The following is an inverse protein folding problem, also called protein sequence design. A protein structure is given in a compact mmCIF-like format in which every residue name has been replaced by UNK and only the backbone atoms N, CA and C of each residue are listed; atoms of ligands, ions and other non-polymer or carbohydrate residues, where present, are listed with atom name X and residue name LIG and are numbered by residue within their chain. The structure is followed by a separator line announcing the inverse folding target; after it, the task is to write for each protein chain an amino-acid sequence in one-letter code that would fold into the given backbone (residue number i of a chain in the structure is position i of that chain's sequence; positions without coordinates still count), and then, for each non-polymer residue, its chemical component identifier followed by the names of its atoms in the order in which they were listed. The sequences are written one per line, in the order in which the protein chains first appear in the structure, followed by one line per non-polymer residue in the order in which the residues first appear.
data_IF_294940725443
#
_entry.id   IF_294940725443
#
_cell.length_a   1.000
_cell.length_b   1.000
_cell.length_c   1.000
_cell.angle_alpha   90.00
_cell.angle_beta   90.00
_cell.angle_gamma   90.00
#
_symmetry.space_group_name_H-M   'P 1'
#
loop_
_entity.id
_entity.type
_entity.pdbx_description
1 polymer ?
#
# COMPACT_ATOMS: atom_id res chain seq x y z
N UNK A 1 7.46 20.83 0.77
CA UNK A 1 7.66 19.42 1.28
C UNK A 1 6.64 19.27 -0.29
N UNK A 2 7.30 18.68 -1.08
CA UNK A 2 6.97 18.06 -2.72
C UNK A 2 5.73 17.50 -2.60
N UNK A 3 5.10 16.98 -1.63
CA UNK A 3 3.72 16.37 -1.30
C UNK A 3 3.16 17.22 -1.15
N UNK A 4 2.93 18.52 -0.69
CA UNK A 4 1.98 19.30 -0.32
C UNK A 4 1.24 19.75 -1.53
N UNK A 5 -0.09 19.89 -1.20
CA UNK A 5 -1.00 19.86 -2.47
C UNK A 5 -1.61 19.10 -2.36
N UNK A 6 -1.12 17.98 -2.87
CA UNK A 6 -1.10 16.46 -3.96
C UNK A 6 -2.53 16.31 -3.31
N UNK A 7 -2.94 15.78 -4.01
CA UNK A 7 -3.96 14.55 -3.72
C UNK A 7 -3.16 12.76 -3.77
N UNK A 8 -3.63 12.47 -2.67
CA UNK A 8 -2.86 11.27 -2.66
C UNK A 8 -4.39 10.26 -1.82
N UNK A 9 -4.31 9.05 -2.81
CA UNK A 9 -5.35 8.36 -2.54
C UNK A 9 -4.25 6.75 -1.75
N UNK A 10 -4.82 6.49 -0.78
CA UNK A 10 -4.33 5.28 -0.08
C UNK A 10 -5.70 4.55 0.05
N UNK A 11 -4.98 2.79 -0.28
CA UNK A 11 -5.74 1.65 -0.41
C UNK A 11 -5.68 1.19 1.42
N UNK A 12 -6.42 0.71 1.67
CA UNK A 12 -6.33 -0.09 3.43
C UNK A 12 -5.91 0.96 4.41
N UNK A 13 -6.16 1.80 3.90
CA UNK A 13 -5.62 3.34 5.08
C UNK A 13 -6.59 3.40 6.47
N UNK A 14 -7.60 2.40 6.66
CA UNK A 14 -7.72 2.47 8.12
C UNK A 14 -7.39 2.31 9.08
N UNK A 15 -5.77 1.23 8.99
CA UNK A 15 -5.57 0.96 9.55
C UNK A 15 -4.04 0.47 9.33
N UNK A 16 -2.58 0.29 10.00
CA UNK A 16 -1.49 -0.39 10.05
C UNK A 16 -0.73 0.61 9.15
N UNK A 17 0.02 -0.15 8.41
CA UNK A 17 0.70 0.94 7.39
C UNK A 17 0.15 1.95 6.58
N UNK A 18 -0.78 1.43 5.74
CA UNK A 18 -1.97 2.93 5.35
C UNK A 18 -2.51 3.78 5.96
N UNK A 19 -3.14 3.59 7.62
CA UNK A 19 -2.83 4.81 8.74
C UNK A 19 -1.81 5.15 9.22
N UNK A 20 -0.52 5.24 9.32
CA UNK A 20 0.49 5.63 8.79
C UNK A 20 1.14 6.61 7.99
N UNK A 21 1.03 5.57 6.93
CA UNK A 21 0.87 6.84 5.62
C UNK A 21 0.08 7.70 5.40
N UNK A 22 -0.97 7.53 5.87
CA UNK A 22 -2.24 8.67 5.71
C UNK A 22 -2.04 9.56 7.01
N UNK A 23 -1.23 9.59 7.57
CA UNK A 23 -0.31 10.74 8.85
C UNK A 23 0.48 11.19 8.46
N UNK A 24 1.04 11.06 7.60
CA UNK A 24 2.58 11.20 7.08
C UNK A 24 2.37 12.34 6.37
N UNK A 25 1.22 11.91 5.21
CA UNK A 25 1.12 12.76 4.07
C UNK A 25 0.41 13.64 4.50
N UNK A 26 -0.81 13.33 5.33
CA UNK A 26 -1.53 14.83 6.46
C UNK A 26 -0.04 16.15 6.58
N UNK A 27 0.54 15.15 7.62
CA UNK A 27 1.44 16.46 8.52
C UNK A 27 2.06 16.98 7.09
N UNK A 28 2.76 16.27 5.89
CA UNK A 28 3.43 16.71 4.61
C UNK A 28 2.69 17.91 3.78
N UNK A 29 1.22 18.20 4.53
CA UNK A 29 0.54 18.69 3.58
C UNK A 29 -0.59 18.21 2.04
N UNK A 30 -0.06 17.11 2.00
CA UNK A 30 -0.98 16.39 1.19
C UNK A 30 -2.45 16.44 1.39
N UNK A 31 -3.40 16.08 0.77
CA UNK A 31 -5.19 15.95 0.63
C UNK A 31 -4.79 14.38 0.71
N UNK A 32 -5.99 14.02 0.94
CA UNK A 32 -5.80 12.70 1.42
C UNK A 32 -7.23 11.77 0.75
N UNK A 33 -7.10 11.05 0.30
CA UNK A 33 -8.72 9.76 0.08
C UNK A 33 -8.12 8.99 0.61
N UNK A 34 -9.11 8.30 1.80
CA UNK A 34 -8.41 6.97 2.39
C UNK A 34 -10.03 6.02 2.02
N UNK A 35 -9.16 4.64 1.36
CA UNK A 35 -9.95 3.86 0.88
C UNK A 35 -9.96 2.46 1.58
N UNK A 36 -10.98 2.54 2.33
CA UNK A 36 -11.02 0.99 2.95
C UNK A 36 -12.32 0.15 3.00
N UNK A 37 -12.65 -0.68 3.18
CA UNK A 37 -13.98 -1.54 3.68
C UNK A 37 -13.94 -1.33 5.20
N UNK A 38 -13.13 -1.04 6.04
CA UNK A 38 -13.31 -0.96 7.80
C UNK A 38 -13.77 0.35 7.92
N UNK A 39 -14.51 0.42 8.89
CA UNK A 39 -14.93 2.31 9.56
C UNK A 39 -13.29 2.94 9.75
N UNK A 40 -13.41 4.14 8.80
CA UNK A 40 -12.26 4.90 8.61
C UNK A 40 -12.50 6.50 9.59
N UNK A 41 -13.42 6.41 10.63
CA UNK A 41 -13.58 7.62 11.39
C UNK A 41 -12.33 7.96 12.08
N UNK A 42 -11.82 7.10 13.00
CA UNK A 42 -10.62 7.34 13.70
C UNK A 42 -9.41 7.52 12.65
N UNK A 43 -9.15 7.37 11.73
CA UNK A 43 -8.09 7.79 10.81
C UNK A 43 -8.36 9.04 10.25
N UNK A 44 -9.48 9.52 9.85
CA UNK A 44 -10.13 10.69 9.72
C UNK A 44 -9.84 11.48 10.20
N UNK A 45 -10.30 11.49 11.60
CA UNK A 45 -10.36 12.44 13.05
C UNK A 45 -8.77 13.25 12.97
N UNK A 46 -7.49 11.88 13.19
CA UNK A 46 -6.24 12.26 13.32
C UNK A 46 -5.97 12.54 12.14
N UNK A 47 -5.88 12.47 10.76
CA UNK A 47 -5.84 13.70 9.91
C UNK A 47 -6.16 14.40 9.42
N UNK A 48 -7.57 15.02 10.03
CA UNK A 48 -7.84 15.99 10.03
C UNK A 48 -7.32 17.66 11.22
N UNK A 49 -7.06 16.79 12.56
CA UNK A 49 -6.34 17.17 13.57
C UNK A 49 -4.92 17.86 13.45
N UNK A 50 -4.16 17.07 12.23
CA UNK A 50 -2.91 17.51 11.41
C UNK A 50 -3.26 18.66 10.06
N UNK A 51 -4.42 19.03 10.18
CA UNK A 51 -4.99 20.30 9.38
C UNK A 51 -5.05 19.92 7.69
N UNK A 52 -5.13 18.77 7.49
CA UNK A 52 -4.85 17.78 6.24
C UNK A 52 -6.94 17.74 6.08
N UNK A 53 -6.92 18.16 4.58
CA UNK A 53 -8.58 17.64 4.30
C UNK A 53 -8.56 15.88 3.83
N UNK A 54 -9.11 15.16 4.40
CA UNK A 54 -9.38 14.18 4.35
C UNK A 54 -11.19 13.41 3.70
N UNK A 55 -10.99 12.61 2.92
CA UNK A 55 -11.90 12.37 1.84
C UNK A 55 -12.54 10.26 2.38
N UNK A 56 -12.92 10.45 3.32
CA UNK A 56 -13.10 8.85 3.86
C UNK A 56 -13.80 8.21 2.26
N UNK A 57 -13.75 6.90 2.07
CA UNK A 57 -14.32 6.10 0.71
C UNK A 57 -14.24 4.64 0.90
N UNK A 58 -15.67 4.60 1.62
CA UNK A 58 -15.59 3.13 1.32
C UNK A 58 -15.88 2.39 0.36
N UNK A 59 -14.40 1.46 0.37
CA UNK A 59 -14.91 0.42 -0.51
C UNK A 59 -14.43 -1.31 -0.93
N UNK A 60 -14.75 -1.81 -1.35
CA UNK A 60 -14.34 -3.42 -1.49
C UNK A 60 -13.64 -3.39 -2.83
N UNK A 61 -12.00 -3.14 -2.84
CA UNK A 61 -11.29 -3.38 -3.99
C UNK A 61 -11.17 -4.32 -4.73
N UNK A 62 -11.87 -5.55 -4.44
CA UNK A 62 -11.95 -6.76 -4.96
C UNK A 62 -13.60 -6.52 -6.47
N UNK A 63 -13.80 -5.70 -5.60
CA UNK A 63 -15.19 -5.21 -6.65
C UNK A 63 -14.73 -3.61 -7.37
N UNK A 64 -14.84 -3.75 -9.02
CA UNK A 64 -14.13 -3.25 -9.62
C UNK A 64 -15.38 -2.07 -10.23
N UNK A 65 -16.86 -2.32 -9.60
CA UNK A 65 -17.68 -1.38 -9.97
C UNK A 65 -17.11 -0.05 -8.98
N UNK A 66 -17.16 -0.33 -7.76
CA UNK A 66 -16.85 0.14 -6.07
C UNK A 66 -15.47 0.94 -6.81
N UNK A 67 -14.69 0.39 -7.15
CA UNK A 67 -13.47 1.00 -7.19
C UNK A 67 -13.65 2.27 -8.34
N UNK A 68 -14.01 2.24 -9.47
CA UNK A 68 -14.58 3.11 -10.11
C UNK A 68 -15.39 4.10 -9.58
N UNK A 69 -15.89 3.82 -8.92
CA UNK A 69 -17.00 4.66 -8.61
C UNK A 69 -16.17 5.43 -7.12
N UNK A 70 -15.17 4.96 -6.89
CA UNK A 70 -14.31 5.66 -5.80
C UNK A 70 -13.25 6.60 -6.23
N UNK A 71 -12.38 6.07 -7.39
CA UNK A 71 -11.56 7.10 -8.31
C UNK A 71 -12.37 8.39 -8.48
N UNK A 72 -13.96 8.45 -9.14
CA UNK A 72 -15.06 9.35 -10.06
C UNK A 72 -14.81 10.19 -8.79
N UNK A 73 -15.17 9.91 -7.41
CA UNK A 73 -15.59 10.38 -6.16
C UNK A 73 -14.79 11.57 -5.66
N UNK A 74 -13.44 10.70 -5.79
CA UNK A 74 -12.02 11.42 -5.45
C UNK A 74 -11.77 12.57 -6.56
N UNK A 75 -11.78 12.26 -7.64
CA UNK A 75 -11.02 13.13 -9.02
C UNK A 75 -12.34 14.57 -9.01
N UNK A 76 -13.42 14.10 -8.30
CA UNK A 76 -15.09 14.90 -8.49
C UNK A 76 -15.07 16.04 -7.08
N UNK A 77 -14.07 15.11 -6.33
CA UNK A 77 -14.31 15.90 -4.94
C UNK A 77 -12.98 17.04 -4.79
N UNK A 78 -11.71 16.31 -5.50
CA UNK A 78 -10.48 17.31 -5.62
C UNK A 78 -10.02 17.73 -6.81
N UNK A 79 -10.71 17.23 -7.93
CA UNK A 79 -10.11 18.01 -9.40
C UNK A 79 -8.87 17.22 -9.77
N UNK A 80 -8.46 16.12 -8.98
CA UNK A 80 -7.38 15.80 -9.45
C UNK A 80 -7.09 14.29 -8.75
N UNK A 81 -5.66 13.77 -8.94
CA UNK A 81 -5.04 12.50 -8.31
C UNK A 81 -4.23 12.41 -8.74
N UNK A 82 -2.92 12.38 -8.10
CA UNK A 82 -1.35 12.84 -8.19
C UNK A 82 -1.05 11.63 -7.35
N UNK A 83 -1.39 10.95 -6.59
CA UNK A 83 -0.62 9.78 -6.16
C UNK A 83 -1.36 8.58 -5.59
N UNK A 84 -1.09 7.59 -6.60
CA UNK A 84 -2.37 6.53 -6.28
C UNK A 84 -1.17 5.56 -4.90
N UNK A 85 -1.40 4.69 -3.78
CA UNK A 85 -1.09 4.17 -2.75
C UNK A 85 -1.76 3.04 -2.86
N UNK A 86 -1.42 1.77 -3.10
CA UNK A 86 -1.99 -0.05 -3.23
C UNK A 86 -1.35 -0.27 -2.18
N UNK A 87 -1.76 -0.41 -0.74
CA UNK A 87 -1.39 -0.83 0.59
C UNK A 87 -2.99 -1.98 0.91
N UNK A 88 -3.63 -1.95 0.30
CA UNK A 88 -4.28 -2.96 1.21
C UNK A 88 -3.97 -4.14 0.68
N UNK A 89 -4.22 -5.07 1.73
CA UNK A 89 -3.97 -6.17 1.29
C UNK A 89 -4.28 -7.56 2.53
N UNK A 90 -4.62 -8.70 2.27
CA UNK A 90 -4.48 -9.63 3.22
C UNK A 90 -3.08 -10.56 3.63
N UNK A 91 -2.77 -10.11 5.21
CA UNK A 91 -1.61 -10.44 5.80
C UNK A 91 -1.69 -10.84 6.90
N UNK A 92 -2.68 -11.75 7.55
CA UNK A 92 -3.06 -11.62 8.74
C UNK A 92 -2.53 -12.99 9.21
N UNK A 93 -1.76 -13.50 8.40
CA UNK A 93 -0.67 -14.77 8.83
C UNK A 93 0.89 -14.02 8.96
N UNK A 94 0.84 -12.93 9.28
CA UNK A 94 2.00 -12.35 9.97
C UNK A 94 1.64 -11.74 11.13
N UNK A 95 0.32 -11.39 11.67
CA UNK A 95 -0.38 -11.14 12.50
C UNK A 95 0.01 -11.84 13.72
N UNK A 96 0.83 -11.16 14.77
CA UNK A 96 0.95 -12.25 16.08
C UNK A 96 0.00 -12.47 16.74
N UNK A 97 -0.50 -13.77 17.14
CA UNK A 97 -1.54 -14.72 18.14
C UNK A 97 -2.22 -15.00 16.61
N UNK A 98 -2.54 -14.51 15.59
CA UNK A 98 -3.17 -15.05 14.34
C UNK A 98 -2.63 -17.00 13.88
N UNK A 99 -3.91 -17.52 13.60
CA UNK A 99 -3.53 -19.03 13.21
C UNK A 99 -2.73 -18.94 11.68
N UNK A 100 -1.66 -20.14 11.91
CA UNK A 100 -0.35 -19.71 10.59
C UNK A 100 -1.62 -19.81 9.17
N UNK A 101 -1.76 -19.61 8.06
CA UNK A 101 -2.51 -20.10 7.07
C UNK A 101 -1.84 -21.43 6.94
N UNK A 102 -3.03 -21.87 5.93
CA UNK A 102 -2.84 -23.79 6.12
C UNK A 102 -1.66 -23.38 4.68
N UNK A 103 -1.13 -24.94 4.80
CA UNK A 103 -0.17 -25.02 3.67
C UNK A 103 -0.98 -25.41 2.77
N UNK A 104 -0.28 -25.81 1.52
CA UNK A 104 -1.05 -25.55 0.03
C UNK A 104 -1.95 -26.58 0.16
N UNK A 105 -1.30 -28.60 0.33
CA UNK A 105 -1.92 -29.23 0.59
C UNK A 105 -3.43 -28.88 1.24
N UNK A 106 -3.16 -28.20 2.40
CA UNK A 106 -4.65 -28.10 3.02
C UNK A 106 -5.16 -26.33 3.10
N UNK A 107 -4.62 -25.78 1.97
CA UNK A 107 -5.39 -24.39 1.42
C UNK A 107 -6.69 -24.55 0.79
N UNK A 108 -8.46 -24.26 1.15
CA UNK A 108 -9.03 -24.42 0.72
C UNK A 108 -8.54 -23.66 -0.61
N UNK A 109 -9.48 -23.42 -1.88
CA UNK A 109 -9.58 -22.57 -3.22
C UNK A 109 -9.88 -21.08 -2.75
N UNK A 110 -11.03 -21.55 -2.05
CA UNK A 110 -11.69 -20.47 -2.23
C UNK A 110 -10.57 -19.04 -0.80
N UNK A 111 -10.07 -19.73 0.32
CA UNK A 111 -9.10 -18.69 0.65
C UNK A 111 -7.95 -18.28 -0.26
N UNK A 112 -7.66 -19.40 -0.73
CA UNK A 112 -6.21 -18.90 -2.33
C UNK A 112 -6.94 -17.75 -3.10
N UNK A 113 -7.83 -18.24 -3.37
CA UNK A 113 -8.69 -16.70 -4.46
C UNK A 113 -9.45 -15.85 -4.00
N UNK A 114 -9.49 -15.72 -2.42
CA UNK A 114 -10.16 -14.45 -1.91
C UNK A 114 -8.67 -13.67 -1.53
N UNK A 115 -7.33 -14.20 -1.10
CA UNK A 115 -5.84 -13.32 -1.27
C UNK A 115 -5.55 -13.05 -2.44
N UNK A 116 -5.51 -13.71 -3.43
CA UNK A 116 -5.59 -12.88 -4.72
C UNK A 116 -6.31 -12.06 -5.69
N UNK A 117 -7.69 -12.38 -5.06
CA UNK A 117 -8.65 -11.32 -5.49
C UNK A 117 -8.43 -9.44 -4.82
N UNK A 118 -7.56 -10.24 -3.34
CA UNK A 118 -7.72 -8.98 -2.69
C UNK A 118 -6.40 -8.01 -2.93
N UNK A 119 -4.95 -8.98 -3.22
CA UNK A 119 -3.91 -8.50 -2.73
C UNK A 119 -3.74 -8.07 -4.66
N UNK A 120 -3.95 -8.73 -5.35
CA UNK A 120 -3.38 -8.86 -6.75
C UNK A 120 -4.31 -8.11 -7.76
N UNK A 121 -5.84 -8.66 -7.75
CA UNK A 121 -7.03 -8.00 -8.52
C UNK A 121 -7.55 -6.33 -8.01
N UNK A 122 -6.93 -6.53 -6.74
CA UNK A 122 -7.72 -4.84 -5.86
C UNK A 122 -6.35 -4.18 -6.66
N UNK A 123 -5.22 -3.86 -6.40
CA UNK A 123 -4.06 -3.80 -7.33
C UNK A 123 -4.57 -3.42 -8.49
N UNK A 124 -5.02 -4.35 -9.34
CA UNK A 124 -5.03 -4.07 -10.89
C UNK A 124 -6.33 -3.51 -10.58
N UNK A 125 -7.17 -3.16 -10.58
CA UNK A 125 -8.41 -2.24 -10.31
C UNK A 125 -8.07 -0.75 -10.39
N UNK A 126 -7.96 -1.03 -8.63
CA UNK A 126 -7.46 0.79 -8.28
C UNK A 126 -6.33 1.64 -9.57
N UNK A 127 -5.27 0.65 -9.90
CA UNK A 127 -4.30 1.20 -11.00
C UNK A 127 -5.14 1.52 -12.28
N UNK A 128 -5.83 0.37 -12.71
CA UNK A 128 -6.64 0.32 -14.25
C UNK A 128 -7.67 2.24 -13.82
N UNK A 129 -8.08 2.20 -12.68
CA UNK A 129 -8.99 3.20 -12.42
C UNK A 129 -8.37 4.93 -11.87
N UNK A 130 -7.15 4.60 -11.75
CA UNK A 130 -6.65 6.04 -11.36
C UNK A 130 -6.00 6.36 -12.86
N UNK A 131 -5.11 5.58 -13.89
CA UNK A 131 -4.29 6.23 -14.46
C UNK A 131 -5.16 6.67 -15.18
N UNK A 132 -6.31 6.81 -16.40
CA UNK A 132 -7.07 7.98 -16.71
C UNK A 132 -6.96 9.16 -16.20
N UNK A 133 -7.30 9.39 -15.25
CA UNK A 133 -7.41 10.97 -14.76
C UNK A 133 -5.79 11.12 -14.38
N UNK A 134 -4.81 10.47 -14.26
CA UNK A 134 -3.50 10.82 -14.00
C UNK A 134 -2.63 10.85 -15.67
N UNK A 135 -3.62 10.34 -16.54
CA UNK A 135 -2.89 10.34 -18.05
C UNK A 135 -3.78 11.89 -18.92
N UNK A 136 -4.62 12.44 -18.51
CA UNK A 136 -5.35 13.69 -18.60
C UNK A 136 -4.52 14.67 -18.02
N UNK A 137 -3.58 14.24 -16.73
CA UNK A 137 -2.84 15.56 -16.13
C UNK A 137 -1.00 15.21 -16.59
N UNK A 138 -1.44 14.69 -17.40
CA UNK A 138 0.42 14.45 -17.55
C UNK A 138 1.24 14.23 -16.79
N UNK A 139 0.63 13.64 -15.70
CA UNK A 139 1.02 12.97 -14.29
C UNK A 139 1.11 12.22 -13.51
N UNK A 140 1.78 11.65 -12.40
CA UNK A 140 0.77 10.19 -11.50
C UNK A 140 1.96 9.92 -10.73
N UNK A 141 1.82 9.36 -10.16
CA UNK A 141 2.65 8.55 -8.88
C UNK A 141 1.80 7.06 -8.59
N UNK A 142 2.32 6.25 -8.66
CA UNK A 142 1.33 4.70 -8.51
C UNK A 142 2.49 3.65 -7.62
N UNK A 143 2.53 4.00 -6.21
CA UNK A 143 3.21 3.13 -5.29
C UNK A 143 2.48 1.58 -5.29
N UNK A 144 3.03 0.41 -5.89
CA UNK A 144 2.46 -0.77 -5.56
C UNK A 144 3.03 -1.64 -4.35
N UNK A 145 2.15 -2.13 -3.19
CA UNK A 145 2.54 -2.95 -2.45
C UNK A 145 2.99 -4.25 -2.73
N UNK A 146 4.28 -4.46 -3.39
CA UNK A 146 4.85 -5.44 -4.03
C UNK A 146 6.16 -5.97 -3.00
N UNK A 147 6.57 -6.93 -2.78
CA UNK A 147 7.79 -7.83 -2.59
C UNK A 147 8.69 -8.61 -3.89
N UNK A 148 9.76 -8.13 -3.66
CA UNK A 148 10.66 -8.71 -4.90
C UNK A 148 11.18 -10.25 -4.43
N UNK A 149 11.51 -10.76 -3.37
CA UNK A 149 12.13 -12.22 -3.74
C UNK A 149 11.36 -13.09 -2.51
N UNK A 150 10.93 -14.39 -3.28
CA UNK A 150 10.53 -15.71 -3.11
C UNK A 150 11.67 -15.90 -1.62
N UNK A 151 11.69 -15.89 -0.69
CA UNK A 151 13.00 -16.35 0.10
C UNK A 151 12.83 -17.75 -0.28
N UNK A 152 14.08 -17.80 -0.66
CA UNK A 152 15.32 -19.16 -1.44
C UNK A 152 15.26 -20.18 -0.07
N UNK A 153 15.28 -19.63 1.15
CA UNK A 153 15.58 -20.05 2.88
C UNK A 153 14.46 -20.30 3.48
N UNK A 154 13.91 -21.49 4.12
CA UNK A 154 13.06 -21.88 4.88
C UNK A 154 12.69 -21.16 5.92
N UNK A 155 12.03 -19.86 5.86
CA UNK A 155 11.88 -19.31 7.28
C UNK A 155 10.71 -20.13 7.60
N UNK A 156 11.15 -20.90 8.88
CA UNK A 156 9.90 -21.57 9.59
C UNK A 156 8.58 -20.26 9.48
N UNK A 157 8.55 -18.97 9.81
CA UNK A 157 7.73 -18.39 10.31
C UNK A 157 7.26 -17.97 8.87
N UNK A 158 7.71 -18.62 7.25
CA UNK A 158 6.73 -18.02 6.18
C UNK A 158 6.24 -19.01 5.61
N UNK A 159 5.98 -20.21 6.42
CA UNK A 159 5.37 -21.56 5.85
C UNK A 159 4.32 -21.57 6.06
N UNK A 160 3.24 -21.55 4.94
CA UNK A 160 1.93 -21.70 4.70
C UNK A 160 1.40 -19.49 4.11
N UNK A 161 2.64 -18.85 3.67
CA UNK A 161 2.72 -18.00 3.20
C UNK A 161 2.46 -17.82 1.77
N UNK A 162 2.34 -19.27 1.14
CA UNK A 162 2.77 -19.24 -0.53
C UNK A 162 1.90 -18.20 -1.53
N UNK A 163 0.41 -18.09 -1.25
CA UNK A 163 -0.28 -17.24 -1.70
C UNK A 163 0.05 -15.60 -1.28
N UNK A 164 0.56 -15.50 -0.27
CA UNK A 164 0.43 -14.22 -0.47
C UNK A 164 1.45 -13.83 -0.85
N UNK A 165 3.08 -14.42 -0.84
CA UNK A 165 4.18 -14.45 -2.08
C UNK A 165 3.84 -14.12 -3.09
N UNK A 166 3.06 -15.38 -3.47
CA UNK A 166 2.27 -15.02 -5.21
C UNK A 166 2.01 -13.97 -5.74
N UNK A 167 1.29 -13.90 -4.39
CA UNK A 167 0.38 -12.16 -4.73
C UNK A 167 1.35 -10.70 -5.03
N UNK A 168 2.48 -10.79 -4.10
CA UNK A 168 3.16 -9.83 -3.78
C UNK A 168 4.60 -10.08 -5.46
N UNK A 169 4.77 -10.98 -5.51
CA UNK A 169 5.51 -10.81 -6.91
C UNK A 169 4.97 -10.59 -7.56
N UNK A 170 3.85 -11.17 -8.24
CA UNK A 170 2.59 -10.68 -9.36
C UNK A 170 2.35 -9.38 -9.21
N UNK A 171 2.20 -8.69 -8.40
CA UNK A 171 2.60 -7.34 -8.31
C UNK A 171 3.39 -6.37 -8.56
N UNK A 172 4.96 -6.81 -8.17
CA UNK A 172 6.04 -6.75 -9.21
C UNK A 172 6.12 -6.96 -10.27
N UNK A 173 5.56 -8.32 -11.21
CA UNK A 173 5.47 -7.94 -12.23
C UNK A 173 4.41 -6.96 -13.25
N UNK A 174 3.43 -7.04 -12.66
CA UNK A 174 2.69 -6.53 -13.03
C UNK A 174 3.00 -4.59 -13.18
N UNK A 175 3.72 -4.35 -12.06
CA UNK A 175 3.93 -3.00 -11.84
C UNK A 175 5.18 -2.60 -13.21
N UNK A 176 5.96 -3.70 -13.33
CA UNK A 176 7.09 -3.26 -14.65
C UNK A 176 6.18 -3.58 -15.99
N UNK A 177 5.47 -4.21 -16.22
CA UNK A 177 4.65 -3.88 -17.21
C UNK A 177 3.76 -2.59 -17.19
N UNK A 178 3.19 -2.76 -16.52
CA UNK A 178 2.42 -1.23 -16.97
C UNK A 178 3.01 0.61 -16.67
N UNK A 179 4.10 0.00 -15.84
CA UNK A 179 5.01 1.29 -15.83
C UNK A 179 5.48 1.35 -17.43
N UNK A 180 5.68 0.55 -17.84
CA UNK A 180 5.95 0.45 -19.67
C UNK A 180 5.01 1.39 -20.62
N UNK A 181 3.84 0.34 -20.07
CA UNK A 181 2.69 1.34 -21.14
C UNK A 181 2.27 2.39 -20.48
N UNK A 182 2.67 3.24 -19.18
CA UNK A 182 2.34 4.49 -18.66
C UNK A 182 3.27 5.25 -19.09
N UNK A 183 4.76 4.79 -19.22
CA UNK A 183 5.80 5.63 -19.57
C UNK A 183 5.70 7.05 -20.68
N UNK A 184 4.74 7.12 -21.71
CA UNK A 184 4.88 8.39 -22.17
C UNK A 184 3.47 9.03 -21.79
N UNK A 185 2.85 9.11 -21.00
CA UNK A 185 2.06 10.00 -19.80
C UNK A 185 2.40 10.38 -19.05
N UNK A 186 4.06 10.52 -18.53
CA UNK A 186 4.64 10.55 -17.51
C UNK A 186 3.78 10.09 -15.93
N UNK A 187 3.58 9.11 -15.79
CA UNK A 187 3.25 9.13 -14.84
C UNK A 187 4.35 7.24 -14.24
N UNK A 188 4.94 7.69 -13.20
CA UNK A 188 6.04 7.08 -12.28
C UNK A 188 5.39 6.07 -11.23
N UNK A 189 5.32 4.28 -12.09
CA UNK A 189 4.98 3.42 -11.18
C UNK A 189 5.60 2.49 -10.69
N UNK A 190 5.93 2.47 -9.34
CA UNK A 190 6.88 1.98 -8.60
C UNK A 190 6.25 0.70 -7.83
N UNK A 191 7.37 -0.09 -7.65
CA UNK A 191 6.95 -1.44 -6.37
C UNK A 191 7.99 -0.65 -5.24
N UNK A 192 7.04 -0.94 -3.77
CA UNK A 192 7.74 -0.67 -2.97
C UNK A 192 7.25 -2.22 -1.62
N UNK A 193 8.18 -2.57 -1.01
CA UNK A 193 8.21 -3.10 -0.03
C UNK A 193 7.83 -2.68 1.64
N UNK A 194 7.30 -2.56 3.30
CA UNK A 194 7.30 -1.85 3.77
C UNK A 194 8.45 -1.34 4.80
N UNK A 195 9.49 -2.09 4.00
CA UNK A 195 10.63 -2.00 4.84
C UNK A 195 11.20 -2.96 5.71
N UNK A 196 12.46 -3.11 6.03
CA UNK A 196 12.79 -3.77 6.95
C UNK A 196 13.86 -4.87 6.42
N UNK A 197 14.93 -4.73 5.54
CA UNK A 197 16.06 -6.15 5.29
C UNK A 197 16.68 -5.64 6.55
N UNK A 198 17.29 -4.47 7.13
CA UNK A 198 18.18 -4.66 7.79
C UNK A 198 17.83 -4.41 9.20
N UNK A 199 16.78 -4.61 9.76
CA UNK A 199 15.96 -4.45 11.28
C UNK A 199 14.95 -5.24 11.41
N UNK A 200 15.48 -6.70 12.06
CA UNK A 200 14.54 -7.97 12.24
C UNK A 200 14.33 -7.64 13.63
N UNK A 201 13.34 -7.37 14.93
CA UNK A 201 13.22 -7.97 16.05
C UNK A 201 12.54 -9.25 15.45
N UNK A 202 13.11 -10.53 15.40
CA UNK A 202 12.09 -11.65 15.27
C UNK A 202 11.56 -11.45 16.90
N UNK A 203 10.86 -10.60 17.05
CA UNK A 203 9.79 -10.59 18.37
C UNK A 203 8.35 -10.92 18.21
N UNK A 204 7.88 -11.12 17.34
CA UNK A 204 5.91 -11.62 17.56
C UNK A 204 5.29 -10.54 17.23
N UNK A 205 5.76 -9.26 17.20
CA UNK A 205 5.08 -7.81 16.70
C UNK A 205 4.58 -7.45 15.92
N UNK A 206 4.65 -8.78 15.00
CA UNK A 206 3.84 -8.12 13.14
C UNK A 206 2.55 -8.49 13.21
N UNK A 207 1.62 -7.43 13.21
CA UNK A 207 0.10 -7.75 12.67
C UNK A 207 -0.19 -6.62 13.39
N UNK A 208 -1.63 -6.82 12.89
CA UNK A 208 -2.90 -5.60 13.30
C UNK A 208 -3.48 -6.64 14.42
N UNK A 209 -3.63 -6.61 15.81
CA UNK A 209 -4.49 -7.12 16.63
C UNK A 209 -5.83 -6.07 16.58
N UNK A 210 -7.19 -6.71 16.08
CA UNK A 210 -8.48 -5.91 16.39
C UNK A 210 -8.77 -5.53 17.60
N UNK A 211 -8.13 -6.40 18.28
CA UNK A 211 -8.40 -6.12 20.39
C UNK A 211 -7.77 -5.38 21.09
N UNK A 212 -6.40 -4.79 19.89
CA UNK A 212 -5.32 -4.32 20.78
C UNK A 212 -5.85 -2.84 21.77
N UNK A 213 -4.88 -3.05 22.67
CA UNK A 213 -4.96 -1.72 23.45
C UNK A 213 -4.69 -0.42 23.05
N UNK A 214 -5.13 0.66 23.60
CA UNK A 214 -4.45 1.76 23.19
C UNK A 214 -3.08 2.13 23.15
N UNK A 215 -2.60 1.30 24.43
CA UNK A 215 -0.86 1.12 24.93
C UNK A 215 -0.39 0.31 23.82
N UNK A 216 -1.19 -0.87 23.19
CA UNK A 216 -0.51 -1.65 21.98
C UNK A 216 -0.17 -1.12 20.92
N UNK A 217 -1.68 -0.24 20.37
CA UNK A 217 -1.71 0.36 19.28
C UNK A 217 -0.84 1.34 19.33
N UNK A 218 -0.39 2.48 20.06
CA UNK A 218 1.00 3.07 20.08
C UNK A 218 2.22 2.85 20.07
N UNK A 219 2.34 1.31 20.53
CA UNK A 219 3.97 0.76 20.48
C UNK A 219 4.07 -0.10 19.39
N UNK A 220 3.38 -0.84 18.34
CA UNK A 220 2.77 -1.12 17.11
C UNK A 220 3.23 0.16 16.12
N UNK A 221 2.72 1.13 16.59
CA UNK A 221 2.53 2.79 15.47
C UNK A 221 4.23 3.10 15.80
N UNK A 222 4.73 3.22 16.54
CA UNK A 222 6.25 3.22 16.45
C UNK A 222 6.93 2.14 15.97
N UNK A 223 6.83 1.19 16.25
CA UNK A 223 7.54 0.06 15.43
C UNK A 223 7.18 0.51 14.23
N UNK A 224 5.97 0.84 13.04
CA UNK A 224 5.21 0.62 11.57
C UNK A 224 6.36 2.16 11.39
N UNK A 225 6.43 2.97 11.93
CA UNK A 225 7.42 4.36 12.16
C UNK A 225 8.40 4.34 11.82
N UNK A 226 8.96 3.44 12.26
CA UNK A 226 10.86 2.95 12.27
C UNK A 226 10.74 2.22 11.23
N UNK A 227 10.41 1.27 10.88
CA UNK A 227 10.45 0.85 9.69
C UNK A 227 9.63 1.32 8.55
N UNK A 228 8.98 2.21 8.47
CA UNK A 228 7.99 3.09 7.04
C UNK A 228 8.66 3.88 6.94
N UNK A 229 9.09 5.08 8.10
CA UNK A 229 9.61 5.92 8.33
C UNK A 229 8.96 7.11 6.79
N UNK A 230 9.74 7.90 6.38
CA UNK A 230 9.38 8.38 5.18
C UNK A 230 9.28 8.03 3.48
N UNK A 231 9.47 6.99 3.30
CA UNK A 231 9.61 5.97 2.01
C UNK A 231 8.72 6.08 1.18
N UNK A 232 7.43 6.18 1.30
CA UNK A 232 5.99 6.29 0.70
C UNK A 232 6.36 7.83 0.12
N UNK A 233 6.62 8.98 0.84
CA UNK A 233 6.68 10.61 0.99
C UNK A 233 7.35 10.52 -0.51
N UNK A 234 8.85 9.68 0.10
CA UNK A 234 9.86 9.93 -1.20
C UNK A 234 9.47 9.16 -2.67
N UNK A 235 8.88 8.22 -2.43
CA UNK A 235 8.15 7.48 -3.08
C UNK A 235 7.45 8.15 -4.12
N UNK A 236 6.38 8.93 -3.46
CA UNK A 236 5.42 9.87 -4.20
C UNK A 236 6.41 10.86 -4.90
N UNK A 237 7.34 11.28 -4.97
CA UNK A 237 8.54 12.30 -5.71
C UNK A 237 9.44 11.07 -6.77
N UNK A 238 9.20 10.06 -6.76
CA UNK A 238 10.05 9.10 -7.86
C UNK A 238 10.18 9.41 -8.78
N UNK A 239 11.95 9.52 -9.68
CA UNK A 239 11.84 10.14 -10.85
C UNK A 239 11.37 9.27 -11.30
N UNK A 240 11.29 9.37 -12.78
CA UNK A 240 10.97 8.01 -13.80
C UNK A 240 11.75 7.41 -14.18
N UNK A 241 13.55 7.30 -14.34
CA UNK A 241 14.34 6.51 -14.02
C UNK A 241 13.74 5.34 -13.34
N UNK A 242 13.22 5.40 -12.29
CA UNK A 242 12.90 4.54 -11.09
C UNK A 242 11.78 3.81 -11.78
N UNK A 243 11.12 4.52 -12.67
CA UNK A 243 9.82 3.56 -13.05
C UNK A 243 9.75 2.13 -13.52
N UNK A 244 8.76 1.07 -12.91
CA UNK A 244 9.17 -0.49 -13.37
C UNK A 244 9.96 -1.18 -12.25
N UNK A 245 10.39 -0.36 -11.80
CA UNK A 245 11.36 -1.52 -10.71
C UNK A 245 11.05 -1.72 -9.09
N UNK A 246 11.70 -2.40 -8.39
CA UNK A 246 11.11 -2.01 -6.99
C UNK A 246 12.16 -1.34 -6.21
N UNK A 247 12.02 -0.58 -5.42
CA UNK A 247 12.48 0.65 -4.99
C UNK A 247 12.38 0.21 -3.82
N UNK A 248 13.72 0.83 -3.02
CA UNK A 248 13.47 0.62 -1.28
C UNK A 248 14.04 2.37 -0.77
N UNK A 249 13.91 2.57 -0.20
CA UNK A 249 14.59 4.28 0.58
C UNK A 249 15.94 3.94 1.85
N UNK A 250 16.76 4.38 1.30
CA UNK A 250 18.01 4.04 2.35
C UNK A 250 18.75 5.50 2.44
N UNK A 251 18.67 5.96 3.58
CA UNK A 251 19.77 7.51 4.40
C UNK A 251 19.15 8.45 3.31
N UNK A 252 17.05 8.50 3.23
CA UNK A 252 16.94 9.52 2.72
C UNK A 252 16.68 9.29 1.15
N UNK A 253 17.09 8.73 0.61
CA UNK A 253 16.74 8.63 -0.94
C UNK A 253 16.28 6.84 -1.54
N UNK A 254 15.98 7.56 -2.47
CA UNK A 254 15.31 6.37 -3.25
C UNK A 254 15.87 5.58 -3.84
N UNK A 255 16.65 4.26 -3.77
CA UNK A 255 17.54 3.30 -4.25
C UNK A 255 16.69 2.06 -5.12
N UNK A 256 16.93 1.61 -6.50
CA UNK A 256 16.64 0.42 -6.69
C UNK A 256 16.58 -0.93 -6.06
N UNK A 257 15.91 -1.70 -6.07
CA UNK A 257 16.67 -3.00 -5.50
C UNK A 257 17.01 -4.25 -6.71
N UNK A 258 17.94 -4.24 -6.67
CA UNK A 258 18.45 -5.67 -7.85
C UNK A 258 17.53 -6.42 -7.70
N UNK A 259 17.12 -7.72 -8.80
CA UNK A 259 16.51 -8.77 -9.11
C UNK A 259 17.10 -10.14 -8.20
#
# INVERSE_FOLDING_TARGET
MAVKDKVVIITGGAMGIGRYNARRFASAGAKLAIVDIAPMEAVASEVAELGAQVLPVHTDIRDEDQVRAAMEQVHKHYGRIDVLINDAAIVTHFMAGSPRWPVIRDMESSFFENVIRTNLMGTFHCTKHAIPYMEEQHAGHIINFGQGNVRNERDPDSIGACVYHISKVSIRAFTKEVAAEEREHNICIVSMGPGGGDAQPNDGRRGIATDETPAENRERMRWVGDVVKDRYILAAEAPMELSGNQITARDGKLVKLDD
#
